data_IF_101066891015
#
_entry.id   IF_101066891015
#
_cell.length_a   1.000
_cell.length_b   1.000
_cell.length_c   1.000
_cell.angle_alpha   90.00
_cell.angle_beta   90.00
_cell.angle_gamma   90.00
#
_symmetry.space_group_name_H-M   'P 1'
#
loop_
_entity.id
_entity.type
_entity.pdbx_description
1 polymer ?
#
# COMPACT_ATOMS: atom_id res chain seq x y z
N UNK A 1 -6.41 28.59 8.32
CA UNK A 1 -4.77 27.50 8.05
C UNK A 1 -4.99 26.49 7.12
N UNK A 2 -4.01 26.03 6.09
CA UNK A 2 -3.60 25.55 5.32
C UNK A 2 -3.25 24.22 5.96
N UNK A 3 -4.10 22.90 6.38
CA UNK A 3 -3.39 21.80 6.63
C UNK A 3 -2.90 21.34 5.55
N UNK A 4 -1.38 21.28 5.45
CA UNK A 4 -0.23 20.45 4.74
C UNK A 4 -0.65 19.50 6.00
N UNK A 5 -1.58 18.58 6.41
CA UNK A 5 -1.27 17.37 7.34
C UNK A 5 -0.61 16.03 6.65
N UNK A 6 0.27 16.20 6.23
CA UNK A 6 0.83 14.61 5.62
C UNK A 6 -0.04 13.63 6.52
N UNK A 7 -0.35 12.61 5.37
CA UNK A 7 -1.15 11.68 5.82
C UNK A 7 0.23 10.37 5.92
N UNK A 8 0.39 10.65 7.29
CA UNK A 8 1.14 9.79 7.99
C UNK A 8 1.01 7.78 7.57
N UNK A 9 2.18 7.76 7.10
CA UNK A 9 2.40 6.09 6.42
C UNK A 9 2.56 5.66 7.73
N UNK A 10 1.90 4.70 8.08
CA UNK A 10 1.94 3.81 9.42
C UNK A 10 3.02 2.37 8.30
N UNK A 11 3.91 1.95 8.73
CA UNK A 11 4.86 0.25 8.11
C UNK A 11 4.41 -0.56 8.96
N UNK A 12 3.71 -1.64 9.14
CA UNK A 12 3.85 -2.62 9.88
C UNK A 12 4.95 -3.64 9.29
N UNK A 13 5.50 -4.39 10.38
CA UNK A 13 7.12 -5.22 10.46
C UNK A 13 6.52 -6.16 11.02
N UNK A 14 7.12 -7.69 10.48
CA UNK A 14 7.06 -8.89 11.35
C UNK A 14 8.64 -9.12 11.12
N UNK A 15 9.64 -10.04 12.43
CA UNK A 15 10.55 -10.67 12.05
C UNK A 15 11.76 -9.63 11.47
N UNK A 16 11.40 -8.26 11.36
CA UNK A 16 12.08 -7.69 10.67
C UNK A 16 11.94 -6.95 8.93
N UNK A 17 11.00 -7.84 8.47
CA UNK A 17 10.49 -7.77 7.41
C UNK A 17 9.03 -6.93 7.16
N UNK A 18 8.75 -5.90 6.67
CA UNK A 18 7.39 -5.48 5.87
C UNK A 18 6.39 -6.07 5.22
N UNK A 19 5.27 -5.97 6.13
CA UNK A 19 4.28 -6.93 6.07
C UNK A 19 2.89 -5.95 5.65
N UNK A 20 2.75 -4.70 5.85
CA UNK A 20 2.19 -4.29 5.80
C UNK A 20 2.34 -2.49 5.66
N UNK A 21 1.60 -1.56 5.01
CA UNK A 21 1.31 -0.55 5.25
C UNK A 21 0.06 0.11 5.32
N UNK A 22 -0.72 1.56 6.11
CA UNK A 22 -1.26 2.26 5.71
C UNK A 22 -1.40 3.52 5.58
N UNK A 23 -2.26 4.32 4.75
CA UNK A 23 -1.95 5.52 4.74
C UNK A 23 -3.81 6.20 4.35
N UNK A 24 -4.26 6.82 5.58
CA UNK A 24 -5.43 7.16 5.93
C UNK A 24 -6.26 6.02 5.38
N UNK A 25 -7.30 6.08 3.86
CA UNK A 25 -8.01 5.24 3.56
C UNK A 25 -7.78 4.07 2.79
N UNK A 26 -6.42 3.89 3.28
CA UNK A 26 -5.75 2.74 2.03
C UNK A 26 -4.81 1.95 3.06
N UNK A 27 -4.86 1.08 2.70
CA UNK A 27 -3.68 -0.23 2.95
C UNK A 27 -3.28 -1.29 2.18
N UNK A 28 -2.01 -1.61 2.29
CA UNK A 28 -1.49 -2.72 1.48
C UNK A 28 -1.03 -3.74 2.74
N UNK A 29 -1.56 -4.85 2.48
CA UNK A 29 -1.32 -6.59 3.57
C UNK A 29 -0.64 -7.52 3.04
N UNK A 30 0.51 -7.78 3.41
CA UNK A 30 0.64 -9.25 3.37
C UNK A 30 0.01 -10.27 3.50
N UNK A 31 -1.10 -11.13 2.80
CA UNK A 31 -1.67 -12.32 3.29
C UNK A 31 -1.04 -13.45 3.10
N UNK A 32 -0.59 -14.49 4.68
CA UNK A 32 -0.06 -15.46 4.32
C UNK A 32 -1.05 -16.58 3.54
N UNK A 33 -0.58 -17.46 2.84
CA UNK A 33 -1.49 -18.35 2.06
C UNK A 33 -2.16 -19.25 2.92
N UNK A 34 -2.99 -19.35 3.27
CA UNK A 34 -3.74 -20.17 3.96
C UNK A 34 -4.02 -21.97 3.67
N UNK A 35 -2.40 -22.27 4.01
CA UNK A 35 -2.06 -23.86 3.75
C UNK A 35 -1.44 -24.42 2.56
N UNK A 36 -1.23 -25.39 2.30
CA UNK A 36 -0.57 -26.65 1.54
C UNK A 36 -0.28 -26.04 0.17
N UNK A 37 -1.63 -25.24 -0.26
CA UNK A 37 -1.50 -24.40 -2.06
C UNK A 37 -1.42 -23.28 -1.99
N UNK A 38 -1.46 -22.54 -0.35
CA UNK A 38 -1.91 -21.26 -0.79
C UNK A 38 -0.81 -19.99 -1.24
N UNK A 39 -1.38 -19.70 -2.48
CA UNK A 39 -0.12 -18.19 -3.02
C UNK A 39 -0.15 -17.31 -2.16
N UNK A 40 1.20 -16.76 -1.71
CA UNK A 40 1.16 -15.55 -0.34
C UNK A 40 1.02 -14.34 -1.50
N UNK A 41 0.20 -13.43 -0.74
CA UNK A 41 -0.21 -12.08 -2.26
C UNK A 41 -0.51 -10.90 -1.41
N UNK A 42 0.01 -10.20 -2.17
CA UNK A 42 -0.36 -8.90 -1.16
C UNK A 42 -1.44 -8.43 -1.79
N UNK A 43 -1.98 -7.67 -0.76
CA UNK A 43 -3.41 -7.12 -0.59
C UNK A 43 -3.94 -5.48 -0.71
N UNK A 44 -4.01 -4.95 -1.88
CA UNK A 44 -4.26 -3.40 -1.88
C UNK A 44 -6.04 -3.18 -1.80
N UNK A 45 -6.13 -2.60 -0.55
CA UNK A 45 -7.80 -2.42 -0.32
C UNK A 45 -7.69 -1.25 0.19
N UNK A 46 -9.11 -0.34 -0.17
CA UNK A 46 -9.46 0.48 0.44
C UNK A 46 -11.14 0.93 1.24
N UNK A 47 -10.80 1.53 2.18
CA UNK A 47 -11.86 1.62 3.11
C UNK A 47 -12.61 2.92 2.87
N UNK A 48 -14.06 2.78 2.74
CA UNK A 48 -14.76 3.72 2.76
C UNK A 48 -15.90 3.60 3.41
N UNK A 49 -16.13 4.03 4.77
CA UNK A 49 -17.29 3.84 5.83
C UNK A 49 -16.88 2.45 6.05
N UNK A 50 -17.97 1.48 5.93
CA UNK A 50 -18.25 0.15 6.24
C UNK A 50 -17.83 -0.32 4.76
N UNK A 51 -17.99 -0.07 3.82
CA UNK A 51 -17.12 -0.67 2.27
C UNK A 51 -15.78 -0.42 2.49
N UNK A 52 -15.49 -2.16 2.42
CA UNK A 52 -13.91 -1.92 1.83
C UNK A 52 -13.35 -3.01 0.12
N UNK A 53 -12.97 -2.39 -0.44
CA UNK A 53 -12.74 -2.87 -1.55
C UNK A 53 -11.61 -3.65 -1.83
N UNK A 54 -10.72 -4.45 -2.34
CA UNK A 54 -9.78 -5.53 -1.89
C UNK A 54 -9.37 -6.00 -3.88
N UNK A 55 -8.05 -5.85 -3.75
CA UNK A 55 -7.44 -6.49 -5.21
C UNK A 55 -6.32 -7.26 -4.72
N UNK A 56 -6.16 -8.41 -5.34
CA UNK A 56 -5.01 -9.14 -5.47
C UNK A 56 -4.21 -8.64 -6.13
N UNK A 57 -2.47 -8.40 -5.78
CA UNK A 57 -1.30 -8.33 -6.36
C UNK A 57 -0.31 -9.87 -6.49
N UNK A 58 -0.30 -9.59 -7.76
CA UNK A 58 0.75 -10.44 -7.78
C UNK A 58 1.89 -9.77 -7.66
N UNK A 59 3.24 -10.09 -7.70
CA UNK A 59 4.61 -9.89 -7.49
C UNK A 59 4.80 -8.76 -8.55
N UNK A 60 4.43 -8.98 -9.70
CA UNK A 60 4.71 -8.44 -10.92
C UNK A 60 4.08 -6.59 -10.88
N UNK A 61 3.04 -7.10 -10.50
CA UNK A 61 1.85 -5.87 -10.40
C UNK A 61 2.19 -4.94 -9.09
N UNK A 62 2.40 -5.66 -8.21
CA UNK A 62 3.62 -4.98 -7.02
C UNK A 62 4.57 -4.08 -7.69
N UNK A 63 5.31 -4.54 -8.30
CA UNK A 63 6.45 -3.87 -8.60
C UNK A 63 5.96 -2.87 -9.75
N UNK A 64 5.12 -3.03 -10.37
CA UNK A 64 4.16 -1.97 -11.24
C UNK A 64 3.75 -0.97 -10.10
N UNK A 65 2.93 -1.44 -9.15
CA UNK A 65 2.70 -0.32 -8.80
C UNK A 65 3.72 0.56 -7.69
N UNK A 66 4.85 0.04 -7.11
CA UNK A 66 5.97 0.64 -6.68
C UNK A 66 6.22 1.21 -8.13
N UNK A 67 6.66 1.41 -8.97
CA UNK A 67 7.25 2.16 -10.37
C UNK A 67 6.29 3.49 -10.43
N UNK A 68 4.73 3.61 -10.36
CA UNK A 68 3.49 4.03 -10.70
C UNK A 68 3.61 5.38 -9.00
N UNK A 69 3.74 4.67 -7.84
CA UNK A 69 3.89 5.40 -6.80
C UNK A 69 5.26 6.49 -6.88
N UNK A 70 6.61 5.69 -7.37
CA UNK A 70 7.47 6.45 -7.43
C UNK A 70 7.72 7.88 -8.34
N UNK A 71 6.94 7.53 -9.37
CA UNK A 71 6.94 8.56 -10.72
C UNK A 71 5.73 9.67 -10.23
N UNK A 72 5.11 9.11 -9.82
CA UNK A 72 4.06 10.20 -8.85
C UNK A 72 4.80 11.12 -7.80
N UNK A 73 5.48 10.22 -6.78
CA UNK A 73 6.21 10.92 -5.56
C UNK A 73 7.24 12.46 -6.63
N UNK A 74 7.79 11.44 -7.39
CA UNK A 74 8.96 12.63 -8.22
C UNK A 74 7.96 13.62 -8.79
N UNK A 75 6.67 13.52 -9.49
CA UNK A 75 6.18 14.72 -10.40
C UNK A 75 5.81 15.35 -9.10
N UNK A 76 5.13 15.11 -7.97
CA UNK A 76 5.35 16.03 -6.82
C UNK A 76 6.08 17.04 -6.26
N UNK A 77 7.15 16.25 -6.05
CA UNK A 77 8.47 17.12 -6.11
C UNK A 77 9.08 17.97 -6.64
N UNK A 78 8.85 17.87 -8.22
CA UNK A 78 9.47 18.99 -9.27
C UNK A 78 8.38 19.96 -9.67
N UNK A 79 7.00 19.63 -9.22
CA UNK A 79 6.26 20.59 -8.34
C UNK A 79 6.09 21.89 -7.44
N UNK A 80 6.86 21.38 -6.27
CA UNK A 80 7.06 21.91 -5.14
C UNK A 80 8.51 22.98 -4.84
N UNK A 81 9.46 22.42 -5.55
CA UNK A 81 10.85 23.06 -6.12
C UNK A 81 10.56 24.77 -7.05
#
# INVERSE_FOLDING_TARGET
MKATEGTDVEIERRCGMVTGASCGHVSLSWIPGNGRHGTRTWVLATHDGDTVRRIRLSWNELGDLATILQSIANKERERRG
#
